data_IF_974588751036
#
_entry.id   IF_974588751036
#
_cell.length_a   1.000
_cell.length_b   1.000
_cell.length_c   1.000
_cell.angle_alpha   90.00
_cell.angle_beta   90.00
_cell.angle_gamma   90.00
#
_symmetry.space_group_name_H-M   'P 1'
#
loop_
_entity.id
_entity.type
_entity.pdbx_description
1 polymer ?
#
# COMPACT_ATOMS: atom_id res chain seq x y z
N UNK A 1 3.73 17.55 -2.80
CA UNK A 1 2.86 16.83 -1.86
C UNK A 1 1.56 16.49 -3.02
N UNK A 2 0.61 17.57 -3.13
CA UNK A 2 0.04 17.12 -3.26
C UNK A 2 -0.37 16.83 -4.80
N UNK A 3 0.48 17.41 -5.85
CA UNK A 3 1.03 16.92 -6.87
C UNK A 3 0.81 14.98 -7.20
N UNK A 4 2.34 14.88 -6.83
CA UNK A 4 2.65 13.56 -6.53
C UNK A 4 1.34 12.60 -6.57
N UNK A 5 0.31 12.91 -5.40
CA UNK A 5 -0.45 11.94 -4.81
C UNK A 5 -1.59 11.89 -5.53
N UNK A 6 -1.84 13.37 -6.67
CA UNK A 6 -3.01 13.46 -7.75
C UNK A 6 -2.61 12.52 -8.70
N UNK A 7 -0.83 12.79 -9.01
CA UNK A 7 -0.30 11.84 -9.83
C UNK A 7 -0.47 9.89 -10.06
N UNK A 8 -0.11 9.95 -8.83
CA UNK A 8 -0.31 8.37 -8.32
C UNK A 8 -2.33 7.88 -8.27
N UNK A 9 -3.16 8.69 -7.92
CA UNK A 9 -4.20 8.94 -8.11
C UNK A 9 -5.06 7.99 -9.56
N UNK A 10 -3.87 8.74 -10.33
CA UNK A 10 -4.47 9.09 -11.56
C UNK A 10 -3.80 7.93 -12.84
N UNK A 11 -2.79 7.27 -12.20
CA UNK A 11 -2.31 5.93 -12.38
C UNK A 11 -2.53 4.82 -11.85
N UNK A 12 -3.04 5.00 -10.66
CA UNK A 12 -3.58 4.06 -9.90
C UNK A 12 -4.47 3.61 -10.24
N UNK A 13 -6.04 4.50 -10.73
CA UNK A 13 -7.16 4.25 -11.54
C UNK A 13 -7.04 4.03 -13.20
N UNK A 14 -5.70 4.46 -13.90
CA UNK A 14 -6.06 3.77 -14.86
C UNK A 14 -5.46 2.50 -14.85
N UNK A 15 -4.64 1.88 -13.97
CA UNK A 15 -4.39 0.78 -13.68
C UNK A 15 -5.50 -0.42 -13.54
N UNK A 16 -6.15 0.22 -12.55
CA UNK A 16 -7.91 -0.68 -12.28
C UNK A 16 -8.94 -0.48 -13.08
N UNK A 17 -8.63 0.41 -14.40
CA UNK A 17 -9.58 0.49 -15.69
C UNK A 17 -8.88 -0.62 -16.36
N UNK A 18 -7.44 -1.12 -16.61
CA UNK A 18 -6.93 -1.99 -17.87
C UNK A 18 -7.69 -3.59 -16.96
N UNK A 19 -7.93 -3.55 -15.35
CA UNK A 19 -7.85 -4.58 -15.02
C UNK A 19 -9.19 -4.92 -15.24
N UNK A 20 -10.52 -4.18 -14.84
CA UNK A 20 -11.70 -4.28 -14.21
C UNK A 20 -12.57 -4.05 -14.87
N UNK A 21 -13.50 -4.09 -15.48
CA UNK A 21 -14.84 -3.80 -16.24
C UNK A 21 -16.25 -3.28 -15.52
N UNK A 22 -17.20 -2.96 -15.87
CA UNK A 22 -18.38 -3.25 -15.44
C UNK A 22 -18.81 -3.08 -13.60
N UNK A 23 -18.95 -3.96 -13.16
CA UNK A 23 -19.51 -3.96 -11.68
C UNK A 23 -18.27 -3.89 -10.77
N UNK A 24 -17.25 -4.49 -11.13
CA UNK A 24 -15.76 -4.71 -10.75
C UNK A 24 -15.03 -3.95 -10.55
N UNK A 25 -14.87 -2.90 -11.90
CA UNK A 25 -14.32 -2.04 -11.77
C UNK A 25 -14.87 -0.59 -10.45
N UNK A 26 -16.00 -0.64 -10.82
CA UNK A 26 -16.61 0.07 -9.41
C UNK A 26 -16.37 -0.39 -7.73
N UNK A 27 -16.20 -1.62 -7.63
CA UNK A 27 -15.61 -2.18 -6.54
C UNK A 27 -14.60 -1.68 -6.02
N UNK A 28 -13.37 -1.84 -6.96
CA UNK A 28 -11.98 -1.93 -7.46
C UNK A 28 -11.23 -0.33 -6.98
N UNK A 29 -12.52 0.87 -7.47
CA UNK A 29 -12.60 2.00 -7.54
C UNK A 29 -13.12 2.44 -5.87
N UNK A 30 -13.73 2.00 -5.55
CA UNK A 30 -14.27 2.00 -3.77
C UNK A 30 -13.38 1.70 -3.31
N UNK A 31 -12.49 0.21 -3.12
CA UNK A 31 -11.51 -0.09 -2.05
C UNK A 31 -10.41 1.00 -2.25
N UNK A 32 -9.96 1.09 -3.67
CA UNK A 32 -8.70 2.02 -3.69
C UNK A 32 -9.59 3.42 -3.37
N UNK A 33 -10.04 4.10 -3.30
CA UNK A 33 -10.60 5.00 -2.58
C UNK A 33 -10.61 5.24 -0.87
N UNK A 34 -11.31 3.80 -0.51
CA UNK A 34 -11.43 3.43 1.12
C UNK A 34 -9.71 3.42 1.54
N UNK A 35 -8.97 2.81 0.76
CA UNK A 35 -7.49 2.43 1.40
C UNK A 35 -7.10 4.11 1.41
N UNK A 36 -7.46 5.16 0.18
CA UNK A 36 -6.71 6.35 0.38
C UNK A 36 -7.06 6.85 1.36
N UNK A 37 -8.75 7.36 1.58
CA UNK A 37 -9.14 8.37 2.70
C UNK A 37 -8.70 7.44 3.96
N UNK A 38 -8.43 5.83 4.45
CA UNK A 38 -7.94 5.49 5.13
C UNK A 38 -6.45 6.17 5.79
N UNK A 39 -5.51 6.40 4.68
CA UNK A 39 -4.27 6.86 5.08
C UNK A 39 -3.99 7.77 5.02
N UNK A 40 -4.96 9.14 4.15
CA UNK A 40 -4.77 9.94 5.06
C UNK A 40 -5.11 10.69 6.15
N UNK A 41 -6.81 9.79 6.74
CA UNK A 41 -6.85 10.10 7.92
C UNK A 41 -6.07 9.83 9.48
N UNK A 42 -5.42 8.21 9.14
CA UNK A 42 -4.70 7.75 10.00
C UNK A 42 -3.06 8.12 9.77
N UNK A 43 -2.16 8.49 8.93
CA UNK A 43 -1.08 9.28 8.72
C UNK A 43 -1.05 10.26 9.56
N UNK A 44 -1.54 11.66 9.45
CA UNK A 44 -1.22 12.71 10.57
C UNK A 44 -1.87 12.50 11.79
N UNK A 45 -2.73 11.47 12.33
CA UNK A 45 -3.09 11.37 13.65
C UNK A 45 -1.62 10.35 14.55
N UNK A 46 -1.55 9.31 13.60
CA UNK A 46 -0.06 8.48 14.12
C UNK A 46 1.04 8.83 13.95
N UNK A 47 1.71 10.16 13.16
CA UNK A 47 2.55 11.01 13.14
C UNK A 47 2.58 12.06 14.11
N UNK A 48 1.44 12.26 14.56
CA UNK A 48 1.68 13.45 15.62
C UNK A 48 1.65 13.03 16.89
N UNK A 49 1.04 12.03 17.10
CA UNK A 49 1.24 10.92 18.57
C UNK A 49 2.63 10.47 18.60
N UNK A 50 3.39 10.19 17.28
CA UNK A 50 4.93 9.54 17.10
C UNK A 50 5.86 10.83 18.31
N UNK A 51 5.34 11.94 17.78
CA UNK A 51 6.23 13.29 17.90
C UNK A 51 5.94 13.35 18.89
N UNK A 52 4.67 13.10 19.48
CA UNK A 52 4.36 13.68 21.04
C UNK A 52 5.17 12.53 22.03
N UNK A 53 4.91 11.41 21.53
CA UNK A 53 5.57 10.45 22.55
C UNK A 53 7.40 10.30 22.83
N UNK A 54 8.09 10.64 21.47
CA UNK A 54 9.07 10.46 21.54
C UNK A 54 10.32 12.01 20.49
N UNK A 55 10.08 12.96 21.34
CA UNK A 55 11.05 14.13 20.89
C UNK A 55 12.50 13.85 21.01
N UNK A 56 13.31 14.25 19.95
CA UNK A 56 13.28 15.20 18.65
C UNK A 56 13.01 13.65 17.52
N UNK A 57 13.20 12.17 18.33
CA UNK A 57 13.11 11.37 16.55
C UNK A 57 11.61 10.88 16.74
N UNK A 58 10.68 11.08 16.71
CA UNK A 58 8.98 10.69 16.80
C UNK A 58 9.28 10.44 15.57
N UNK A 59 8.81 11.87 14.82
CA UNK A 59 9.10 11.81 13.60
C UNK A 59 10.01 10.82 12.60
N UNK A 60 11.37 10.86 12.71
CA UNK A 60 12.18 9.59 12.17
C UNK A 60 11.39 8.43 12.43
N UNK A 61 11.36 8.30 13.44
CA UNK A 61 10.77 7.01 14.20
C UNK A 61 9.55 6.19 13.43
N UNK A 62 8.49 7.27 13.28
CA UNK A 62 7.42 6.81 12.38
C UNK A 62 7.30 6.73 10.76
N UNK A 63 8.38 7.51 10.44
CA UNK A 63 9.10 7.25 8.46
C UNK A 63 9.27 5.66 8.90
N UNK A 64 10.87 5.63 9.92
CA UNK A 64 11.25 4.01 10.36
C UNK A 64 9.86 2.85 9.81
N UNK A 65 9.19 3.27 10.65
CA UNK A 65 7.58 2.32 10.67
C UNK A 65 7.47 2.53 9.45
N UNK A 66 6.83 2.96 8.79
CA UNK A 66 6.27 2.98 7.66
C UNK A 66 6.66 2.00 6.68
N UNK A 67 8.42 2.59 6.24
CA UNK A 67 8.81 1.67 5.66
C UNK A 67 9.33 0.52 5.85
N UNK A 68 9.16 0.38 7.30
CA UNK A 68 9.50 -0.86 7.87
C UNK A 68 8.28 -2.11 7.55
N UNK A 69 7.00 -1.22 7.55
CA UNK A 69 5.50 -2.19 6.92
C UNK A 69 5.83 -2.69 5.64
N UNK A 70 6.26 -1.23 4.79
CA UNK A 70 6.74 -1.35 3.27
C UNK A 70 7.16 -2.72 3.20
N UNK A 71 8.45 -2.83 3.67
CA UNK A 71 9.44 -3.76 3.35
C UNK A 71 9.06 -5.09 4.30
N UNK A 72 8.14 -5.17 5.07
CA UNK A 72 7.55 -6.47 4.95
C UNK A 72 6.69 -7.17 4.49
N UNK A 73 5.90 -6.10 4.07
CA UNK A 73 4.86 -6.50 2.98
C UNK A 73 5.37 -6.63 1.35
N UNK A 74 6.24 -6.64 1.22
CA UNK A 74 7.34 -6.63 0.28
C UNK A 74 7.75 -8.13 -0.02
N UNK A 75 8.70 -8.21 1.22
CA UNK A 75 8.80 -9.55 1.52
C UNK A 75 7.89 -11.16 1.22
N UNK A 76 6.99 -10.25 2.26
CA UNK A 76 5.86 -11.26 2.46
C UNK A 76 4.94 -12.02 0.88
N UNK A 77 5.04 -10.55 0.02
CA UNK A 77 4.57 -10.63 -1.33
C UNK A 77 5.68 -11.92 -2.04
N UNK A 78 6.80 -11.32 -2.26
CA UNK A 78 7.77 -12.34 -2.57
C UNK A 78 7.78 -13.49 -1.95
N UNK A 79 8.30 -13.89 -1.09
CA UNK A 79 7.68 -15.11 -0.07
C UNK A 79 6.51 -16.17 -0.57
N UNK A 80 5.13 -15.26 -0.76
CA UNK A 80 3.96 -16.25 -2.02
C UNK A 80 4.57 -16.38 -3.09
N UNK A 81 4.83 -15.37 -4.01
CA UNK A 81 5.49 -15.80 -5.62
C UNK A 81 6.41 -16.98 -5.43
N UNK A 82 7.73 -16.93 -4.59
CA UNK A 82 8.16 -18.41 -4.47
C UNK A 82 7.79 -19.55 -4.18
N UNK A 83 6.55 -19.76 -3.58
CA UNK A 83 6.24 -20.99 -3.82
C UNK A 83 4.89 -21.39 -4.59
N UNK A 84 5.03 -20.15 -5.66
CA UNK A 84 4.20 -21.02 -6.63
C UNK A 84 4.87 -21.66 -7.88
N UNK A 85 5.76 -21.45 -7.77
CA UNK A 85 6.89 -22.45 -8.85
C UNK A 85 6.97 -24.04 -8.87
N UNK A 86 6.47 -24.76 -8.47
CA UNK A 86 6.58 -25.96 -7.65
C UNK A 86 5.52 -26.96 -7.84
N UNK A 87 3.84 -26.79 -8.75
CA UNK A 87 3.07 -27.56 -8.55
C UNK A 87 3.61 -28.26 -10.04
N UNK A 88 4.51 -27.89 -10.90
CA UNK A 88 4.29 -28.64 -12.89
C UNK A 88 5.42 -29.17 -12.63
N UNK A 89 6.27 -29.86 -11.85
CA UNK A 89 6.85 -30.73 -12.15
C UNK A 89 5.89 -32.39 -12.61
N UNK A 90 6.62 -32.45 -14.17
CA UNK A 90 6.03 -33.83 -15.09
C UNK A 90 6.59 -35.15 -14.08
N UNK A 91 5.95 -35.95 -13.48
CA UNK A 91 6.59 -37.20 -13.31
C UNK A 91 6.89 -37.99 -14.19
N UNK A 92 7.76 -39.12 -14.02
CA UNK A 92 8.44 -40.19 -14.26
C UNK A 92 7.62 -40.68 -15.28
#
# INVERSE_FOLDING_TARGET
WGGCIGGLYTVGLAHLAQRFTGADLAAANSTFLFAYSGGVLVGPALLGLSIEAWDPHGFAAALAFCFLLYFVLVLARMANLRRSPNADAPGP
#
